data_IF_956845596709
#
_entry.id   IF_956845596709
#
_cell.length_a   1.000
_cell.length_b   1.000
_cell.length_c   1.000
_cell.angle_alpha   90.00
_cell.angle_beta   90.00
_cell.angle_gamma   90.00
#
_symmetry.space_group_name_H-M   'P 1'
#
loop_
_entity.id
_entity.type
_entity.pdbx_description
1 polymer ?
#
# COMPACT_ATOMS: atom_id res chain seq x y z
N UNK A 1 -5.97 -12.29 -0.50
CA UNK A 1 -6.52 -11.89 -1.56
C UNK A 1 -7.74 -11.09 -1.08
N UNK A 2 -9.16 -11.95 -1.27
CA UNK A 2 -10.59 -11.37 -1.35
C UNK A 2 -10.47 -10.16 -0.29
N UNK A 3 -10.80 -10.62 1.23
CA UNK A 3 -10.68 -9.19 2.02
C UNK A 3 -9.88 -8.20 2.20
N UNK A 4 -8.98 -8.22 1.67
CA UNK A 4 -7.54 -7.15 1.58
C UNK A 4 -8.54 -6.14 0.46
N UNK A 5 -8.55 -6.74 -0.57
CA UNK A 5 -9.46 -6.18 -2.05
C UNK A 5 -10.39 -5.70 -1.92
N UNK A 6 -11.25 -6.34 -0.91
CA UNK A 6 -12.80 -5.92 -0.24
C UNK A 6 -12.47 -4.68 0.00
N UNK A 7 -11.92 -4.47 0.83
CA UNK A 7 -11.53 -3.20 1.95
C UNK A 7 -10.69 -1.94 1.10
N UNK A 8 -10.11 -2.43 0.07
CA UNK A 8 -9.59 -1.19 -0.39
C UNK A 8 -10.83 -0.76 -1.61
N UNK A 9 -11.07 -2.16 -2.14
CA UNK A 9 -11.97 -1.55 -3.32
C UNK A 9 -13.34 -0.48 -2.63
N UNK A 10 -13.56 -1.48 -1.22
CA UNK A 10 -15.10 -0.35 -0.45
C UNK A 10 -14.62 1.24 -0.55
N UNK A 11 -13.25 1.22 -0.06
CA UNK A 11 -13.22 2.41 0.25
C UNK A 11 -12.71 3.70 -0.84
N UNK A 12 -12.37 2.79 -2.61
CA UNK A 12 -12.31 3.73 -4.01
C UNK A 12 -13.22 3.33 -4.76
N UNK A 13 -13.98 2.56 -4.54
CA UNK A 13 -15.64 2.72 -5.43
C UNK A 13 -16.44 3.26 -5.04
N UNK A 14 -16.74 4.10 -5.93
CA UNK A 14 -17.67 4.95 -5.95
C UNK A 14 -18.95 4.44 -7.24
N UNK A 15 -20.23 4.60 -6.72
CA UNK A 15 -21.03 4.63 -7.61
C UNK A 15 -21.37 5.77 -8.60
N UNK A 16 -21.56 6.86 -8.23
CA UNK A 16 -20.75 7.78 -8.94
C UNK A 16 -19.66 7.58 -10.64
N UNK A 17 -18.39 7.29 -9.93
CA UNK A 17 -17.32 7.10 -10.77
C UNK A 17 -17.62 6.18 -11.53
N UNK A 18 -18.88 5.17 -11.34
CA UNK A 18 -18.84 3.36 -11.98
C UNK A 18 -20.12 3.92 -12.68
N UNK A 19 -21.05 4.99 -12.68
CA UNK A 19 -22.13 5.31 -13.37
C UNK A 19 -21.25 6.39 -14.98
N UNK A 20 -20.37 7.12 -14.40
CA UNK A 20 -19.81 7.75 -15.47
C UNK A 20 -18.60 6.79 -16.14
N UNK A 21 -18.06 6.16 -15.51
CA UNK A 21 -17.42 5.13 -16.38
C UNK A 21 -18.56 4.28 -17.26
N UNK A 22 -19.36 3.71 -16.63
CA UNK A 22 -20.31 2.93 -17.72
C UNK A 22 -20.67 3.87 -19.30
N UNK A 23 -21.46 5.50 -18.70
CA UNK A 23 -21.87 6.29 -20.05
C UNK A 23 -20.68 7.15 -20.62
N UNK A 24 -19.13 6.19 -20.95
CA UNK A 24 -18.45 6.21 -21.66
C UNK A 24 -17.33 7.60 -21.00
N UNK A 25 -17.42 7.68 -19.68
CA UNK A 25 -16.65 8.43 -19.31
C UNK A 25 -16.57 10.01 -19.24
N UNK A 26 -17.75 10.44 -19.73
CA UNK A 26 -18.87 11.69 -19.68
C UNK A 26 -19.87 11.99 -19.48
N UNK A 27 -19.87 13.35 -18.19
CA UNK A 27 -21.43 13.84 -17.65
C UNK A 27 -20.91 15.01 -17.71
N UNK A 28 -23.05 15.37 -17.80
CA UNK A 28 -22.94 16.64 -17.92
C UNK A 28 -24.22 17.25 -16.68
N UNK A 29 -24.08 18.16 -15.97
CA UNK A 29 -24.53 18.53 -14.82
C UNK A 29 -25.10 19.88 -15.23
N UNK A 30 -26.31 20.65 -15.61
CA UNK A 30 -26.36 21.94 -15.65
C UNK A 30 -25.62 22.51 -17.35
N UNK A 31 -24.35 22.94 -16.84
CA UNK A 31 -23.28 24.01 -17.46
C UNK A 31 -22.05 23.35 -17.64
N UNK A 32 -21.94 22.10 -16.65
CA UNK A 32 -20.53 21.43 -16.07
C UNK A 32 -20.38 20.18 -16.68
N UNK A 33 -19.19 19.70 -17.58
CA UNK A 33 -18.83 18.83 -17.80
C UNK A 33 -17.83 18.17 -17.35
N UNK A 34 -17.72 16.91 -16.29
CA UNK A 34 -17.20 16.08 -15.87
C UNK A 34 -16.71 15.13 -16.86
N UNK A 35 -15.29 14.97 -17.36
CA UNK A 35 -14.46 13.93 -18.48
C UNK A 35 -13.56 13.09 -17.39
N UNK A 36 -13.42 11.98 -17.21
CA UNK A 36 -12.88 11.31 -16.77
C UNK A 36 -12.00 10.65 -17.57
N UNK A 37 -10.41 10.39 -17.20
CA UNK A 37 -9.53 10.08 -17.72
C UNK A 37 -9.91 8.25 -18.22
N UNK A 38 -9.30 7.81 -19.19
CA UNK A 38 -9.60 6.51 -19.89
C UNK A 38 -9.22 5.37 -19.01
N UNK A 39 -7.67 6.03 -18.23
CA UNK A 39 -6.84 5.18 -17.26
C UNK A 39 -6.61 6.45 -16.11
N UNK A 40 -7.05 5.87 -14.67
CA UNK A 40 -7.05 6.09 -13.88
C UNK A 40 -7.39 5.14 -12.41
N UNK A 41 -6.75 5.52 -11.36
CA UNK A 41 -7.01 4.60 -9.87
C UNK A 41 -5.37 4.13 -10.13
N UNK A 42 -5.57 3.13 -9.46
CA UNK A 42 -3.88 2.04 -8.92
C UNK A 42 -3.67 1.30 -10.05
N UNK A 43 -2.13 0.93 -10.25
CA UNK A 43 -1.42 0.57 -11.49
C UNK A 43 -1.23 -1.26 -10.39
N UNK A 44 -0.84 -1.99 -11.49
CA UNK A 44 -0.49 -3.05 -11.25
C UNK A 44 0.64 -3.45 -9.81
N UNK A 45 1.11 -2.62 -10.13
CA UNK A 45 2.61 -2.57 -9.19
C UNK A 45 1.70 -2.21 -7.90
N UNK A 46 1.26 -0.96 -7.56
CA UNK A 46 0.35 -0.79 -6.29
C UNK A 46 0.01 -1.64 -5.92
N UNK A 47 -1.39 -2.22 -6.68
CA UNK A 47 -2.23 -3.32 -6.17
C UNK A 47 -1.71 -4.33 -5.73
N UNK A 48 -0.32 -5.03 -6.06
CA UNK A 48 0.59 -5.82 -5.89
C UNK A 48 1.64 -5.89 -4.58
N UNK A 49 1.70 -4.59 -4.46
CA UNK A 49 2.17 -4.46 -3.22
C UNK A 49 1.64 -4.07 -2.24
N UNK A 50 0.48 -3.44 -2.28
CA UNK A 50 -0.64 -3.45 -0.91
C UNK A 50 -0.98 -5.22 -0.54
N UNK A 51 -1.39 -5.92 -1.82
CA UNK A 51 -1.28 -7.44 -1.47
C UNK A 51 -0.41 -8.14 -0.70
N UNK A 52 0.69 -7.87 -1.31
CA UNK A 52 1.85 -8.44 -0.37
C UNK A 52 1.85 -8.31 0.67
N UNK A 53 1.86 -6.91 1.66
CA UNK A 53 2.24 -6.60 2.80
C UNK A 53 0.41 -6.90 3.45
N UNK A 54 -0.50 -7.35 2.90
CA UNK A 54 -1.51 -8.00 3.76
C UNK A 54 -1.17 -9.18 3.90
N UNK A 55 -0.92 -10.44 2.39
CA UNK A 55 -0.46 -11.37 2.74
C UNK A 55 0.31 -11.89 3.45
N UNK A 56 1.39 -10.75 3.28
CA UNK A 56 2.92 -11.13 4.58
C UNK A 56 2.10 -11.22 6.15
N UNK A 57 0.90 -9.99 6.44
CA UNK A 57 0.64 -10.24 8.33
C UNK A 57 -0.45 -11.58 7.96
N UNK A 58 -0.96 -12.00 6.98
CA UNK A 58 -1.97 -13.29 7.52
C UNK A 58 -0.75 -14.72 6.74
N UNK A 59 0.29 -14.40 6.68
CA UNK A 59 0.96 -15.85 6.95
C UNK A 59 1.90 -15.50 7.62
N UNK A 60 2.53 -14.81 8.23
CA UNK A 60 3.41 -13.96 9.28
C UNK A 60 3.04 -13.44 10.30
N UNK A 61 1.89 -14.64 11.02
CA UNK A 61 0.99 -14.30 12.21
C UNK A 61 1.83 -13.95 13.51
N UNK A 62 2.43 -14.85 13.58
CA UNK A 62 3.48 -14.82 15.06
C UNK A 62 4.81 -14.11 14.62
N UNK A 63 5.23 -13.31 13.74
CA UNK A 63 6.32 -12.88 13.57
C UNK A 63 6.20 -11.28 13.23
N UNK A 64 7.49 -10.49 13.75
CA UNK A 64 7.05 -8.94 13.87
C UNK A 64 7.20 -8.58 12.48
N UNK A 65 6.52 -7.46 11.85
CA UNK A 65 6.51 -7.38 10.14
C UNK A 65 7.02 -5.40 10.61
N UNK A 66 7.93 -5.14 9.51
CA UNK A 66 8.22 -3.91 8.95
C UNK A 66 8.16 -4.00 7.74
N UNK A 67 8.32 -2.34 7.58
CA UNK A 67 8.47 -1.86 6.24
C UNK A 67 9.37 -0.86 6.00
N UNK A 68 10.33 -0.33 4.93
CA UNK A 68 10.85 0.35 4.96
C UNK A 68 10.15 1.29 3.59
N UNK A 69 10.52 2.53 4.72
CA UNK A 69 9.12 3.62 4.13
C UNK A 69 7.83 3.31 4.17
N UNK A 70 7.93 4.18 3.30
CA UNK A 70 6.30 4.30 2.72
C UNK A 70 5.67 3.05 2.00
N UNK A 71 4.81 2.41 1.84
CA UNK A 71 4.09 0.90 0.85
C UNK A 71 4.21 2.17 -0.86
N UNK A 72 3.28 3.24 -0.56
CA UNK A 72 3.17 3.73 -1.70
C UNK A 72 2.85 5.09 -1.26
N UNK A 73 3.47 6.51 -2.17
CA UNK A 73 2.69 8.02 -1.36
C UNK A 73 1.52 8.20 -1.55
N UNK A 74 0.60 7.16 -1.03
CA UNK A 74 -0.94 7.56 -0.32
C UNK A 74 -0.75 7.60 1.60
N UNK A 75 -1.20 8.19 1.97
CA UNK A 75 -0.79 8.41 3.13
C UNK A 75 -2.18 7.47 4.59
N UNK A 76 -3.56 7.41 3.65
CA UNK A 76 -4.71 6.50 4.12
C UNK A 76 -4.37 5.23 3.65
N UNK A 77 -3.39 4.56 2.54
CA UNK A 77 -2.96 3.22 2.40
C UNK A 77 -1.59 2.99 3.55
N UNK A 78 -0.63 4.07 4.18
CA UNK A 78 0.13 3.56 4.83
C UNK A 78 -0.42 3.36 6.19
N UNK A 79 -1.55 3.98 6.95
CA UNK A 79 -2.05 4.29 7.58
C UNK A 79 -2.81 2.73 7.93
N UNK A 80 -3.83 2.76 6.95
CA UNK A 80 -3.87 0.94 6.61
C UNK A 80 -2.87 -0.20 6.37
N UNK A 81 -2.10 0.02 6.13
CA UNK A 81 -1.09 -0.99 6.51
C UNK A 81 -0.14 -0.74 7.99
N UNK A 82 -0.16 0.23 8.82
CA UNK A 82 -0.05 0.54 9.95
C UNK A 82 -0.82 -0.20 10.68
N UNK A 83 -2.05 -0.08 10.56
CA UNK A 83 -3.12 -0.53 11.63
C UNK A 83 -3.40 -2.38 11.46
N UNK A 84 -2.45 -2.78 10.80
CA UNK A 84 -2.18 -4.24 10.64
C UNK A 84 -1.00 -4.43 11.49
N UNK A 85 -0.32 -3.94 12.31
CA UNK A 85 0.94 -3.94 12.77
C UNK A 85 1.95 -3.76 12.73
N UNK A 86 1.90 -3.44 11.19
CA UNK A 86 3.67 -3.51 10.43
C UNK A 86 4.20 -2.08 10.47
N UNK A 87 5.09 -2.03 10.98
CA UNK A 87 6.01 -0.57 11.64
C UNK A 87 6.90 -0.37 10.54
N UNK A 88 6.85 1.10 10.39
CA UNK A 88 7.66 1.49 9.53
C UNK A 88 9.56 1.44 10.32
N UNK A 89 10.65 1.16 9.35
CA UNK A 89 11.70 1.49 9.73
C UNK A 89 12.91 2.93 9.71
N UNK A 90 11.91 3.23 8.38
CA UNK A 90 12.80 4.77 7.68
C UNK A 90 11.72 5.97 7.74
N UNK A 91 12.34 7.11 7.39
CA UNK A 91 10.95 7.86 6.69
C UNK A 91 10.54 8.87 8.17
N UNK A 92 9.82 9.72 7.93
CA UNK A 92 8.85 10.56 8.85
C UNK A 92 8.18 9.73 9.99
N UNK A 93 7.28 8.86 9.42
CA UNK A 93 6.69 7.24 10.36
C UNK A 93 7.46 7.01 10.81
N UNK A 94 8.62 6.91 10.98
CA UNK A 94 9.90 5.39 11.52
C UNK A 94 8.80 5.12 12.87
N UNK A 95 8.71 4.51 12.99
CA UNK A 95 8.20 3.38 14.21
C UNK A 95 8.86 2.41 15.20
N UNK A 96 10.11 2.07 14.10
CA UNK A 96 11.09 1.39 14.88
C UNK A 96 12.15 1.61 14.50
N UNK A 97 13.73 0.50 15.27
CA UNK A 97 15.05 1.08 14.46
C UNK A 97 15.25 -0.32 13.65
N UNK A 98 16.00 -0.34 12.94
CA UNK A 98 16.80 -1.11 12.18
C UNK A 98 17.76 -2.16 13.01
N UNK A 99 18.30 -1.17 13.90
CA UNK A 99 19.16 -1.84 14.96
C UNK A 99 18.57 -2.97 16.03
N UNK A 100 17.30 -3.18 15.80
CA UNK A 100 15.74 -3.66 16.90
C UNK A 100 15.50 -4.92 15.67
N UNK A 101 16.14 -5.37 14.85
CA UNK A 101 15.56 -6.32 14.06
C UNK A 101 15.98 -7.68 14.66
N UNK A 102 15.48 -8.86 14.22
CA UNK A 102 16.16 -9.79 14.87
C UNK A 102 15.79 -10.40 13.60
N UNK A 103 16.76 -11.76 13.08
CA UNK A 103 16.69 -12.79 11.94
C UNK A 103 15.73 -13.59 11.71
N UNK A 104 14.19 -13.58 12.78
CA UNK A 104 13.32 -14.50 12.16
C UNK A 104 12.35 -13.25 12.18
N UNK A 105 12.49 -11.65 11.79
CA UNK A 105 11.44 -11.02 11.69
C UNK A 105 11.52 -10.60 9.83
N UNK A 106 10.12 -10.85 9.84
CA UNK A 106 10.47 -9.95 8.18
C UNK A 106 9.76 -8.60 7.84
N UNK A 107 10.65 -8.06 6.78
CA UNK A 107 10.96 -7.08 6.45
C UNK A 107 10.15 -6.83 4.89
N UNK A 108 9.04 -6.00 4.87
CA UNK A 108 8.74 -5.59 3.56
C UNK A 108 9.39 -4.34 2.77
N UNK A 109 9.78 -4.45 1.74
CA UNK A 109 10.44 -3.97 0.89
C UNK A 109 9.12 -2.93 -0.31
N UNK A 110 9.22 -1.71 -0.33
CA UNK A 110 8.20 -0.89 -1.20
C UNK A 110 8.46 -1.20 -2.47
N UNK A 111 7.38 -0.60 -3.31
CA UNK A 111 7.00 -0.60 -4.45
C UNK A 111 8.19 -0.45 -5.66
N UNK A 112 8.67 1.12 -5.14
CA UNK A 112 9.84 1.88 -5.49
C UNK A 112 11.34 1.04 -5.61
N UNK A 113 11.38 0.32 -4.41
CA UNK A 113 12.91 -0.09 -3.71
C UNK A 113 12.95 0.50 -2.54
N UNK A 114 14.24 0.20 -2.18
CA UNK A 114 15.05 1.12 -1.21
C UNK A 114 16.66 1.28 -1.87
N UNK A 115 17.17 2.29 -0.68
CA UNK A 115 18.77 2.39 -0.96
C UNK A 115 19.87 0.84 -0.62
N UNK A 116 20.47 0.76 -1.60
CA UNK A 116 21.06 -0.07 -1.50
C UNK A 116 22.06 -0.47 -0.01
N UNK A 117 22.27 0.96 1.05
CA UNK A 117 23.09 0.91 2.30
C UNK A 117 21.92 0.19 3.06
N UNK A 118 20.56 0.92 3.14
CA UNK A 118 19.15 -0.02 4.13
C UNK A 118 19.29 -1.36 3.48
N UNK A 119 19.18 -1.92 2.35
CA UNK A 119 19.30 -3.12 2.47
C UNK A 119 20.26 -4.08 2.79
N UNK A 120 21.55 -3.63 2.54
CA UNK A 120 22.50 -4.62 3.44
C UNK A 120 22.38 -4.64 4.82
N UNK A 121 22.26 -3.42 5.76
CA UNK A 121 22.30 -3.41 7.02
C UNK A 121 20.96 -4.71 7.27
N UNK A 122 19.77 -4.78 7.08
CA UNK A 122 18.52 -5.35 6.98
C UNK A 122 19.40 -6.76 6.53
N UNK A 123 19.92 -6.77 5.33
CA UNK A 123 20.42 -8.33 5.87
C UNK A 123 21.71 -8.65 6.31
N UNK A 124 22.28 -7.56 7.11
CA UNK A 124 23.26 -8.28 8.17
C UNK A 124 23.02 -8.65 9.33
N UNK A 125 21.44 -8.12 9.66
CA UNK A 125 20.92 -8.63 11.03
C UNK A 125 19.87 -10.34 10.75
N UNK A 126 20.42 -10.89 9.38
CA UNK A 126 19.66 -12.52 9.40
C UNK A 126 18.58 -12.59 8.20
#
# INVERSE_FOLDING_TARGET
MAAVQEQVEAHYRSDVVDGVRRNGGIISVGDVTVRLAKQFGFCYGVERAIDLAYAARKVFKDRRLFIVGEIIHNPEVNEQISSLGIKNLTGRNKQADISELQPDDVVILPAFGTELSILQQIKDHG
#
